data_IF_140347033409
#
_entry.id   IF_140347033409
#
_cell.length_a   1.000
_cell.length_b   1.000
_cell.length_c   1.000
_cell.angle_alpha   90.00
_cell.angle_beta   90.00
_cell.angle_gamma   90.00
#
_symmetry.space_group_name_H-M   'P 1'
#
loop_
_entity.id
_entity.type
_entity.pdbx_description
1 polymer ?
#
# COMPACT_ATOMS: atom_id res chain seq x y z
N UNK A 1 -46.82 31.83 -15.78
CA UNK A 1 -46.80 31.03 -14.68
C UNK A 1 -46.47 29.96 -15.18
N UNK A 2 -45.82 28.86 -14.85
CA UNK A 2 -45.65 27.49 -14.88
C UNK A 2 -44.18 27.17 -16.52
N UNK A 3 -43.51 26.53 -16.05
CA UNK A 3 -42.04 26.03 -16.95
C UNK A 3 -40.76 26.96 -17.00
N UNK A 4 -40.52 27.63 -16.13
CA UNK A 4 -38.75 28.34 -16.13
C UNK A 4 -38.45 27.63 -14.91
N UNK A 5 -38.85 26.56 -14.23
CA UNK A 5 -38.34 26.25 -12.49
C UNK A 5 -37.81 24.68 -12.73
N UNK A 6 -37.06 24.54 -13.44
CA UNK A 6 -36.63 22.93 -13.96
C UNK A 6 -35.00 23.09 -14.33
N UNK A 7 -34.00 24.05 -14.32
CA UNK A 7 -32.58 23.90 -14.16
C UNK A 7 -31.95 24.62 -13.54
N UNK A 8 -32.03 24.86 -12.32
CA UNK A 8 -30.96 25.05 -11.30
C UNK A 8 -30.98 23.60 -10.59
N UNK A 9 -29.73 23.46 -11.46
CA UNK A 9 -28.89 22.07 -10.96
C UNK A 9 -27.40 21.34 -11.52
N UNK A 10 -27.16 22.29 -13.22
CA UNK A 10 -26.13 21.39 -13.24
C UNK A 10 -24.65 22.17 -14.10
N UNK A 11 -24.71 23.58 -14.10
CA UNK A 11 -23.47 24.44 -14.20
C UNK A 11 -22.71 25.36 -13.10
N UNK A 12 -22.69 25.12 -11.78
CA UNK A 12 -21.68 25.34 -10.91
C UNK A 12 -20.37 24.55 -10.74
N UNK A 13 -19.79 24.00 -11.79
CA UNK A 13 -18.14 23.97 -11.94
C UNK A 13 -17.36 23.78 -13.36
N UNK A 14 -17.24 25.30 -14.15
CA UNK A 14 -16.52 25.55 -15.10
C UNK A 14 -15.40 26.35 -14.41
N UNK A 15 -14.48 25.82 -14.73
CA UNK A 15 -12.98 26.83 -14.64
C UNK A 15 -12.07 25.56 -13.43
N UNK A 16 -11.53 24.94 -13.58
CA UNK A 16 -10.11 24.98 -12.88
C UNK A 16 -9.43 23.99 -13.69
N UNK A 17 -7.95 24.57 -14.20
CA UNK A 17 -6.88 24.54 -15.00
C UNK A 17 -6.69 22.51 -15.17
N UNK A 18 -6.65 22.31 -16.48
CA UNK A 18 -5.81 21.36 -16.84
C UNK A 18 -4.25 21.59 -16.18
N UNK A 19 -3.83 21.32 -15.39
CA UNK A 19 -2.83 21.37 -15.04
C UNK A 19 -2.15 20.00 -15.35
N UNK A 20 -1.24 19.49 -16.53
CA UNK A 20 -0.43 18.59 -16.84
C UNK A 20 0.94 18.80 -15.97
N UNK A 21 0.65 18.82 -14.56
CA UNK A 21 2.20 19.11 -13.65
C UNK A 21 1.78 18.24 -12.70
N UNK A 22 1.95 17.01 -12.71
CA UNK A 22 2.42 16.04 -11.59
C UNK A 22 3.12 14.72 -11.86
N UNK A 23 4.40 15.13 -12.73
CA UNK A 23 5.97 14.64 -13.07
C UNK A 23 6.62 14.85 -11.50
N UNK A 24 6.53 15.51 -10.53
CA UNK A 24 7.54 16.44 -9.70
C UNK A 24 7.26 16.24 -8.55
N UNK A 25 6.16 15.62 -7.86
CA UNK A 25 6.11 15.33 -6.32
C UNK A 25 5.60 14.34 -5.29
N UNK A 26 6.44 13.38 -5.09
CA UNK A 26 6.27 12.14 -3.80
C UNK A 26 7.08 11.58 -3.71
N UNK A 27 8.44 12.96 -2.85
CA UNK A 27 9.39 12.17 -2.18
C UNK A 27 8.88 12.91 -0.59
N UNK A 28 8.54 12.80 -0.25
CA UNK A 28 7.19 13.40 0.75
C UNK A 28 6.43 12.41 1.56
N UNK A 29 6.97 11.47 2.66
CA UNK A 29 6.50 10.51 3.89
C UNK A 29 7.09 9.50 3.37
N UNK A 30 7.85 8.28 3.69
CA UNK A 30 8.01 7.12 3.78
C UNK A 30 6.59 6.25 3.66
N UNK A 31 6.67 5.31 2.89
CA UNK A 31 5.25 4.59 2.71
C UNK A 31 5.14 3.75 3.66
N UNK A 32 3.73 3.89 4.25
CA UNK A 32 3.43 2.92 5.41
C UNK A 32 4.17 1.43 5.12
N UNK A 33 3.93 1.03 3.73
CA UNK A 33 4.62 -0.56 4.12
C UNK A 33 5.91 -0.30 4.41
N UNK A 34 7.00 0.61 4.10
CA UNK A 34 8.34 0.76 4.12
C UNK A 34 8.40 0.80 6.17
N UNK A 35 7.34 1.69 6.34
CA UNK A 35 7.98 1.68 7.88
C UNK A 35 7.19 1.01 8.48
N UNK A 36 6.48 -0.04 8.16
CA UNK A 36 6.16 -1.66 8.71
C UNK A 36 6.97 -2.59 8.67
N UNK A 37 8.02 -2.65 7.07
CA UNK A 37 8.39 -3.57 7.00
C UNK A 37 10.04 -3.19 7.03
N UNK A 38 10.39 -2.08 7.85
CA UNK A 38 11.55 -1.42 8.37
C UNK A 38 11.44 -1.96 9.73
N UNK A 39 10.37 -1.66 10.88
CA UNK A 39 9.85 -2.33 12.04
C UNK A 39 10.08 -4.25 12.15
N UNK A 40 9.62 -4.74 10.80
CA UNK A 40 9.56 -5.80 11.27
C UNK A 40 10.97 -6.50 11.17
N UNK A 41 11.77 -6.06 10.26
CA UNK A 41 13.12 -6.46 9.96
C UNK A 41 14.45 -5.79 11.35
N UNK A 42 13.36 -4.48 11.97
CA UNK A 42 13.84 -4.20 13.02
C UNK A 42 14.24 -5.39 14.49
N UNK A 43 13.04 -5.60 14.51
CA UNK A 43 12.85 -6.90 15.55
C UNK A 43 13.34 -8.03 15.10
N UNK A 44 13.41 -8.68 13.77
CA UNK A 44 13.89 -10.09 13.53
C UNK A 44 15.20 -9.64 12.04
N UNK A 45 16.50 -8.89 13.17
CA UNK A 45 17.55 -8.97 12.47
C UNK A 45 18.07 -10.02 11.41
N UNK A 46 17.68 -10.98 11.85
CA UNK A 46 18.49 -12.58 11.01
C UNK A 46 18.07 -12.69 9.95
N UNK A 47 16.67 -11.85 9.19
CA UNK A 47 16.57 -12.30 8.03
C UNK A 47 17.02 -11.51 7.16
N UNK A 48 17.70 -10.09 8.07
CA UNK A 48 18.84 -8.73 6.78
C UNK A 48 20.06 -9.66 7.13
N UNK A 49 20.40 -10.35 8.14
CA UNK A 49 22.01 -11.28 8.21
C UNK A 49 22.01 -12.02 7.31
N UNK A 50 21.24 -13.09 7.08
CA UNK A 50 21.31 -14.05 6.43
C UNK A 50 20.48 -14.22 5.12
N UNK A 51 21.07 -13.82 4.16
CA UNK A 51 20.83 -14.18 2.88
C UNK A 51 19.70 -15.59 2.88
N UNK A 52 20.24 -16.65 3.11
CA UNK A 52 19.63 -18.11 3.13
C UNK A 52 18.12 -17.82 4.30
N UNK A 53 17.67 -16.76 5.02
CA UNK A 53 16.84 -16.74 5.82
C UNK A 53 16.23 -16.11 5.20
N UNK A 54 15.98 -14.78 4.66
CA UNK A 54 16.02 -13.45 3.64
C UNK A 54 15.41 -13.99 2.33
N UNK A 55 15.87 -15.52 1.28
CA UNK A 55 15.61 -15.82 0.36
C UNK A 55 14.01 -17.22 0.85
N UNK A 56 14.28 -17.29 2.23
CA UNK A 56 12.94 -18.52 2.97
C UNK A 56 11.54 -17.42 2.80
N UNK A 57 11.80 -15.82 3.80
CA UNK A 57 11.34 -15.49 3.85
C UNK A 57 10.28 -15.02 2.65
N UNK A 58 10.94 -14.55 1.61
CA UNK A 58 10.41 -14.15 0.19
C UNK A 58 9.66 -14.68 -0.48
N UNK A 59 10.13 -15.99 -0.10
CA UNK A 59 9.34 -17.66 -0.94
C UNK A 59 8.12 -17.47 -0.57
N UNK A 60 7.76 -17.44 1.08
CA UNK A 60 6.48 -17.28 1.79
C UNK A 60 5.88 -16.19 1.71
N UNK A 61 6.56 -14.88 1.88
CA UNK A 61 5.90 -13.68 1.78
C UNK A 61 4.87 -13.78 -0.43
N UNK A 62 5.70 -14.07 -0.80
CA UNK A 62 5.45 -14.22 -2.36
C UNK A 62 4.07 -15.02 -2.52
N UNK A 63 4.29 -16.58 -1.38
CA UNK A 63 2.56 -16.94 -1.44
C UNK A 63 1.82 -16.37 -0.69
N UNK A 64 2.02 -15.83 0.52
CA UNK A 64 1.09 -15.35 1.38
C UNK A 64 0.38 -13.60 0.79
N UNK A 65 1.28 -13.26 -0.33
CA UNK A 65 0.48 -11.71 -0.91
C UNK A 65 -0.55 -12.47 -2.13
N UNK A 66 -0.44 -13.80 -2.66
CA UNK A 66 -1.71 -14.11 -3.17
C UNK A 66 -2.76 -14.58 -2.55
N UNK A 67 -3.10 -14.79 -1.63
CA UNK A 67 -3.51 -15.13 -0.85
C UNK A 67 -4.88 -14.02 -0.60
N UNK A 68 -6.55 -14.06 -0.60
CA UNK A 68 -7.08 -13.04 -1.50
C UNK A 68 -7.79 -12.75 0.37
N UNK A 69 -8.15 -13.17 0.78
CA UNK A 69 -8.02 -12.70 2.50
C UNK A 69 -6.90 -12.01 3.33
N UNK A 70 -5.65 -12.02 2.51
CA UNK A 70 -5.03 -11.03 3.16
C UNK A 70 -4.54 -10.11 2.76
N UNK A 71 -5.33 -9.78 1.40
CA UNK A 71 -4.65 -8.14 0.43
C UNK A 71 -5.36 -6.97 1.22
N UNK A 72 -5.57 -6.90 1.82
CA UNK A 72 -6.41 -5.65 3.12
C UNK A 72 -4.99 -5.84 3.93
N UNK A 73 -4.39 -6.46 4.56
CA UNK A 73 -3.29 -6.56 5.54
C UNK A 73 -2.27 -5.97 5.30
N UNK A 74 -1.79 -5.12 6.70
CA UNK A 74 -0.28 -4.69 6.75
C UNK A 74 1.03 -5.15 5.77
N UNK A 75 1.57 -4.80 5.69
CA UNK A 75 2.58 -5.22 5.67
C UNK A 75 3.58 -5.65 6.41
N UNK A 76 3.43 -5.45 7.94
CA UNK A 76 4.00 -6.28 8.98
C UNK A 76 3.32 -7.63 9.42
N UNK A 77 1.77 -7.20 8.79
CA UNK A 77 1.15 -8.49 9.06
C UNK A 77 1.69 -9.47 7.86
N UNK A 78 1.47 -8.95 6.94
CA UNK A 78 2.06 -10.24 5.84
C UNK A 78 3.35 -10.78 6.24
N UNK A 79 4.34 -9.69 6.46
CA UNK A 79 5.70 -10.33 7.06
C UNK A 79 5.55 -11.46 8.55
N UNK A 80 4.59 -11.11 9.28
CA UNK A 80 4.62 -11.94 10.25
C UNK A 80 4.09 -13.52 10.03
N UNK A 81 2.77 -13.27 9.45
CA UNK A 81 2.48 -14.65 8.47
C UNK A 81 3.12 -15.53 8.01
N UNK A 82 4.23 -14.90 7.54
CA UNK A 82 5.10 -15.43 6.18
C UNK A 82 6.39 -15.81 7.03
N UNK A 83 6.46 -15.67 8.31
CA UNK A 83 7.29 -15.97 9.18
C UNK A 83 6.73 -17.25 9.96
N UNK A 84 5.52 -16.95 10.52
CA UNK A 84 5.30 -18.37 10.85
C UNK A 84 4.71 -19.51 10.26
N UNK A 85 4.75 -19.14 8.77
CA UNK A 85 4.55 -20.36 7.75
C UNK A 85 6.14 -20.94 7.26
N UNK A 86 7.19 -20.23 7.96
CA UNK A 86 8.74 -20.74 7.90
C UNK A 86 8.80 -21.43 9.23
N UNK A 87 8.47 -21.53 10.51
CA UNK A 87 8.78 -22.05 11.61
C UNK A 87 8.20 -23.20 11.68
N UNK A 88 6.64 -23.85 10.79
CA UNK A 88 6.03 -24.72 10.97
C UNK A 88 6.38 -25.95 9.43
#
# INVERSE_FOLDING_TARGET
MIITIALISLLSACTRENSLKENQNKRSGESQAIVDARQFFSEHPEYISSAELEEKLYREFAQVTTVPAYKEMSMYQLLVISQDRLTH
#
